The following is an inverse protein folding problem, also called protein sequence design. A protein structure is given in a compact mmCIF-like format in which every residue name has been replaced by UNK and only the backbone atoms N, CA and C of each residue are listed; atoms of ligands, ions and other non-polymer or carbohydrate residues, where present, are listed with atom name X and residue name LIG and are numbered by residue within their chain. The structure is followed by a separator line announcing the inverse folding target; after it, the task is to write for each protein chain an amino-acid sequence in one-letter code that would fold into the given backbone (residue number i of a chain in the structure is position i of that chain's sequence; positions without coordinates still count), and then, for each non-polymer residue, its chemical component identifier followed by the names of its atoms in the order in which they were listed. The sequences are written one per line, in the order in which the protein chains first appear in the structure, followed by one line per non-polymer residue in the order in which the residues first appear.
data_IF_343728418787
#
_entry.id   IF_343728418787
#
_cell.length_a   1.000
_cell.length_b   1.000
_cell.length_c   1.000
_cell.angle_alpha   90.00
_cell.angle_beta   90.00
_cell.angle_gamma   90.00
#
_symmetry.space_group_name_H-M   'P 1'
#
loop_
_entity.id
_entity.type
_entity.pdbx_description
1 polymer ?
#
# COMPACT_ATOMS: atom_id res chain seq x y z
N UNK A 1 11.81 5.34 24.10
CA UNK A 1 11.29 3.75 23.60
C UNK A 1 11.93 3.24 23.51
N UNK A 2 11.87 1.79 23.34
CA UNK A 2 12.64 0.54 23.15
C UNK A 2 13.28 0.57 21.95
N UNK A 3 14.45 0.62 21.12
CA UNK A 3 14.79 0.40 19.54
C UNK A 3 14.28 -0.72 18.39
N UNK A 4 13.73 -1.48 19.45
CA UNK A 4 12.72 -3.18 19.30
C UNK A 4 11.42 -2.38 18.51
N UNK A 5 10.83 -1.25 19.63
CA UNK A 5 9.88 -1.09 19.48
C UNK A 5 9.38 0.01 18.25
N UNK A 6 10.28 0.98 18.10
CA UNK A 6 10.67 1.91 17.02
C UNK A 6 10.55 1.26 15.68
N UNK A 7 11.72 0.45 15.44
CA UNK A 7 11.51 -0.79 14.21
C UNK A 7 10.08 -1.11 13.88
N UNK A 8 9.57 -1.58 15.16
CA UNK A 8 8.63 -2.67 14.81
C UNK A 8 7.21 -1.45 13.91
N UNK A 9 7.07 -0.21 15.06
CA UNK A 9 6.29 0.55 14.06
C UNK A 9 6.47 0.76 12.71
N UNK A 10 7.74 0.85 12.61
CA UNK A 10 8.30 1.40 11.30
C UNK A 10 8.01 1.01 10.19
N UNK A 11 8.56 -0.83 10.51
CA UNK A 11 7.64 -1.86 9.66
C UNK A 11 6.71 -2.14 9.43
N UNK A 12 5.65 -1.36 10.32
CA UNK A 12 4.24 -1.85 10.29
C UNK A 12 3.71 -0.94 9.07
N UNK A 13 4.26 0.41 9.57
CA UNK A 13 3.87 1.78 8.76
C UNK A 13 4.02 1.27 7.15
N UNK A 14 5.06 0.65 6.65
CA UNK A 14 5.58 0.02 5.62
C UNK A 14 4.68 -0.62 4.95
N UNK A 15 4.62 -2.18 6.22
CA UNK A 15 3.57 -3.38 4.99
C UNK A 15 2.41 -2.47 5.28
N UNK A 16 1.75 -1.51 5.83
CA UNK A 16 0.02 -0.94 5.76
C UNK A 16 0.34 -0.15 4.37
N UNK A 17 1.68 0.31 4.15
CA UNK A 17 1.22 1.17 3.15
C UNK A 17 1.68 0.54 1.65
N UNK A 18 1.84 -0.97 1.86
CA UNK A 18 2.35 -2.05 0.85
C UNK A 18 0.52 -2.41 0.56
N UNK A 19 0.16 -2.67 1.97
CA UNK A 19 -1.94 -2.89 1.72
C UNK A 19 -2.30 -2.32 1.01
N UNK A 20 -2.09 -0.72 1.12
CA UNK A 20 -3.08 -0.12 0.59
C UNK A 20 -2.44 -0.25 -0.52
N UNK A 21 -1.03 0.00 -1.41
CA UNK A 21 -0.48 -0.47 -2.67
C UNK A 21 -1.66 -1.73 -3.56
N UNK A 22 -2.00 -2.44 -2.36
CA UNK A 22 -2.86 -3.70 -3.00
C UNK A 22 -3.78 -2.85 -3.98
N UNK A 23 -4.88 -1.99 -3.70
CA UNK A 23 -6.07 -1.65 -4.21
C UNK A 23 -5.60 -1.29 -5.39
N UNK A 24 -4.23 -1.18 -5.79
CA UNK A 24 -3.83 -0.73 -7.41
C UNK A 24 -3.47 -1.98 -8.08
N UNK A 25 -2.71 -2.87 -7.50
CA UNK A 25 -2.23 -4.21 -7.82
C UNK A 25 -3.21 -5.39 -8.18
N UNK A 26 -4.36 -5.17 -7.42
CA UNK A 26 -5.47 -5.91 -7.57
C UNK A 26 -6.54 -5.85 -9.09
N UNK A 27 -6.68 -4.72 -8.96
CA UNK A 27 -6.99 -4.56 -10.68
C UNK A 27 -6.08 -4.52 -11.99
N UNK A 28 -4.85 -4.20 -11.31
CA UNK A 28 -3.85 -4.24 -12.66
C UNK A 28 -3.45 -5.76 -12.77
N UNK A 29 -3.49 -6.78 -12.04
CA UNK A 29 -3.58 -8.03 -12.05
C UNK A 29 -4.78 -8.69 -13.38
N UNK A 30 -5.85 -8.19 -12.91
CA UNK A 30 -7.11 -8.44 -13.59
C UNK A 30 -6.79 -7.88 -14.90
N UNK A 31 -6.53 -6.42 -15.32
CA UNK A 31 -6.02 -5.92 -16.78
C UNK A 31 -5.35 -6.73 -17.24
N UNK A 32 -4.24 -6.86 -16.71
CA UNK A 32 -3.22 -7.37 -17.57
C UNK A 32 -3.23 -9.18 -18.02
N UNK A 33 -4.43 -9.95 -16.94
CA UNK A 33 -4.71 -11.44 -17.73
C UNK A 33 -6.10 -11.06 -18.26
N UNK A 34 -6.94 -10.27 -18.09
CA UNK A 34 -7.60 -9.80 -19.36
C UNK A 34 -7.04 -9.93 -20.96
N UNK A 35 -6.25 -8.77 -20.73
CA UNK A 35 -5.75 -8.05 -21.75
C UNK A 35 -5.12 -9.49 -22.28
N UNK A 36 -3.93 -10.81 -21.59
CA UNK A 36 -3.32 -11.43 -22.16
C UNK A 36 -4.76 -12.67 -22.45
N UNK A 37 -5.55 -12.84 -22.47
CA UNK A 37 -6.60 -13.46 -23.13
C UNK A 37 -7.12 -13.15 -24.13
N UNK A 38 -7.49 -11.77 -24.13
CA UNK A 38 -7.92 -11.61 -25.24
C UNK A 38 -6.87 -11.22 -26.87
N UNK A 39 -5.68 -10.90 -26.56
CA UNK A 39 -4.91 -10.99 -27.41
C UNK A 39 -4.31 -12.73 -27.50
N UNK A 40 -4.76 -13.14 -28.85
CA UNK A 40 -4.44 -14.24 -29.23
C UNK A 40 -3.08 -15.11 -29.69
N UNK A 41 -1.89 -14.28 -28.73
CA UNK A 41 -1.06 -14.88 -28.66
C UNK A 41 -0.41 -16.31 -27.72
N UNK A 42 0.28 -17.16 -28.51
CA UNK A 42 0.14 -18.12 -27.91
C UNK A 42 1.37 -18.35 -26.95
N UNK A 43 1.56 -17.48 -26.38
CA UNK A 43 2.72 -17.06 -25.31
C UNK A 43 2.01 -17.31 -24.09
N UNK A 44 0.69 -17.32 -23.80
CA UNK A 44 -0.30 -17.08 -22.54
C UNK A 44 0.04 -17.95 -20.99
N UNK A 45 0.58 -18.50 -21.49
CA UNK A 45 1.35 -19.92 -20.39
C UNK A 45 2.18 -19.35 -20.03
N UNK A 46 3.15 -18.57 -20.59
CA UNK A 46 4.93 -17.77 -19.55
C UNK A 46 4.11 -16.68 -19.19
N UNK A 47 3.39 -15.58 -19.48
CA UNK A 47 2.90 -14.80 -19.36
C UNK A 47 2.04 -14.80 -18.05
N UNK A 48 0.58 -16.12 -17.68
CA UNK A 48 0.40 -15.93 -16.91
C UNK A 48 1.21 -17.01 -15.58
N UNK A 49 2.36 -17.31 -16.13
CA UNK A 49 3.04 -18.33 -14.98
C UNK A 49 4.00 -16.92 -13.93
N UNK A 50 4.20 -15.76 -14.98
CA UNK A 50 5.08 -14.49 -14.49
C UNK A 50 4.00 -13.80 -13.41
N UNK A 51 2.70 -13.45 -13.79
CA UNK A 51 1.54 -12.75 -13.10
C UNK A 51 1.34 -13.52 -12.16
N UNK A 52 1.19 -15.02 -11.51
CA UNK A 52 0.92 -15.47 -10.60
C UNK A 52 2.14 -15.40 -9.84
N UNK A 53 3.45 -15.63 -10.18
CA UNK A 53 4.79 -15.81 -9.56
C UNK A 53 5.33 -14.21 -8.83
N UNK A 54 4.96 -13.20 -9.68
CA UNK A 54 4.76 -11.40 -9.11
C UNK A 54 3.78 -11.79 -7.99
N UNK A 55 2.49 -12.03 -8.19
CA UNK A 55 1.59 -12.03 -7.08
C UNK A 55 2.02 -12.92 -5.57
N UNK A 56 2.36 -14.29 -5.69
CA UNK A 56 3.03 -14.87 -4.99
C UNK A 56 4.02 -14.21 -3.82
N UNK A 57 5.26 -12.90 -4.83
CA UNK A 57 5.98 -12.59 -4.13
C UNK A 57 5.10 -11.27 -3.46
N UNK A 58 4.52 -10.41 -4.20
CA UNK A 58 3.85 -9.40 -3.36
C UNK A 58 2.97 -10.00 -1.96
N UNK A 59 2.46 -10.93 -2.09
CA UNK A 59 1.78 -11.44 -0.96
C UNK A 59 2.75 -12.07 0.17
N UNK A 60 3.80 -12.53 -0.21
CA UNK A 60 4.84 -12.75 0.70
C UNK A 60 5.45 -11.44 1.42
N UNK A 61 5.93 -10.40 0.62
CA UNK A 61 6.27 -9.80 0.98
C UNK A 61 5.09 -9.13 2.14
N UNK A 62 3.81 -8.62 1.33
CA UNK A 62 2.93 -8.50 2.60
C UNK A 62 3.16 -8.86 3.94
N UNK A 63 3.07 -10.08 3.19
CA UNK A 63 2.76 -11.23 4.84
C UNK A 63 4.32 -10.71 5.62
N UNK A 64 5.45 -10.48 5.11
CA UNK A 64 6.42 -10.46 6.16
C UNK A 64 6.48 -8.81 6.68
N UNK A 65 6.04 -7.48 6.56
CA UNK A 65 5.82 -6.51 6.90
C UNK A 65 4.63 -6.43 7.97
N UNK A 66 3.66 -7.23 7.12
CA UNK A 66 2.36 -6.91 8.20
C UNK A 66 2.54 -7.78 9.53
N UNK A 67 3.29 -9.09 9.28
CA UNK A 67 2.89 -9.82 9.98
C UNK A 67 3.77 -10.73 10.82
N UNK A 68 4.85 -10.33 10.31
CA UNK A 68 6.70 -10.65 10.56
C UNK A 68 7.64 -9.42 10.94
N UNK A 69 7.36 -8.17 11.54
CA UNK A 69 8.14 -7.31 11.85
C UNK A 69 9.59 -7.19 12.60
N UNK A 70 9.68 -8.38 13.86
CA UNK A 70 10.34 -8.79 14.20
C UNK A 70 11.74 -9.54 13.52
N UNK A 71 10.75 -10.23 12.99
CA UNK A 71 11.69 -11.54 11.53
C UNK A 71 12.60 -10.57 11.09
N UNK A 72 12.38 -9.59 10.43
CA UNK A 72 12.72 -8.57 9.97
C UNK A 72 14.21 -7.67 10.18
N UNK A 73 13.17 -7.26 11.80
CA UNK A 73 14.29 -6.63 12.66
C UNK A 73 15.97 -7.35 12.63
N UNK A 74 15.27 -8.92 13.12
CA UNK A 74 16.46 -9.80 13.58
C UNK A 74 17.10 -10.06 12.26
N UNK A 75 16.98 -10.11 11.37
CA UNK A 75 17.47 -10.37 10.07
C UNK A 75 18.35 -9.42 9.50
N UNK A 76 17.73 -7.99 9.47
CA UNK A 76 18.68 -7.17 8.86
C UNK A 76 19.10 -6.34 9.97
N UNK A 77 19.47 -6.71 11.66
CA UNK A 77 20.28 -6.51 12.33
C UNK A 77 20.06 -5.06 12.84
N UNK A 78 18.50 -4.12 12.78
CA UNK A 78 18.51 -3.34 12.41
C UNK A 78 18.81 -2.39 14.56
N UNK A 79 19.18 -3.09 14.91
CA UNK A 79 19.53 -2.81 16.70
C UNK A 79 20.81 -2.98 16.63
N UNK A 80 21.38 -3.36 15.94
CA UNK A 80 23.11 -3.50 15.79
C UNK A 80 23.81 -2.31 16.34
N UNK A 81 23.55 -1.21 15.95
CA UNK A 81 24.19 0.17 15.66
C UNK A 81 23.76 1.21 16.69
N UNK A 82 22.66 0.88 17.18
CA UNK A 82 21.79 2.04 17.54
C UNK A 82 22.31 2.14 19.38
N UNK A 83 23.56 2.77 20.08
CA UNK A 83 23.92 2.19 21.40
C UNK A 83 23.09 3.11 22.37
N UNK A 84 22.36 4.37 21.79
CA UNK A 84 21.78 5.19 22.56
C UNK A 84 19.97 4.82 22.49
N UNK A 85 19.38 4.74 23.97
CA UNK A 85 18.20 4.90 23.87
C UNK A 85 17.50 6.04 23.15
N UNK A 86 16.75 5.17 22.33
CA UNK A 86 15.46 6.59 21.91
C UNK A 86 14.81 7.40 22.50
N UNK A 87 15.50 8.24 23.19
CA UNK A 87 14.38 9.32 24.17
C UNK A 87 13.61 10.05 23.65
N UNK A 88 12.64 9.49 22.96
CA UNK A 88 11.71 10.11 22.08
C UNK A 88 10.83 10.22 23.26
N UNK A 89 10.09 11.35 24.07
CA UNK A 89 9.25 11.48 25.09
C UNK A 89 8.64 11.77 24.27
N UNK A 90 7.64 10.69 23.44
CA UNK A 90 6.56 10.70 22.48
C UNK A 90 5.57 9.35 22.34
N UNK A 91 4.63 10.04 23.02
CA UNK A 91 3.39 8.42 23.40
C UNK A 91 3.66 7.62 21.57
N UNK A 92 3.85 6.39 21.82
CA UNK A 92 3.37 5.44 20.62
C UNK A 92 1.82 6.03 19.75
N UNK A 93 0.95 5.85 20.58
CA UNK A 93 0.12 7.02 19.62
C UNK A 93 0.30 8.10 18.92
N UNK A 94 1.14 8.81 19.25
CA UNK A 94 1.08 9.59 18.82
C UNK A 94 1.90 9.59 17.22
N UNK A 95 3.26 8.72 17.45
CA UNK A 95 3.67 7.86 16.03
C UNK A 95 3.15 7.04 15.55
N UNK A 96 1.87 6.42 15.72
CA UNK A 96 1.23 5.54 15.08
C UNK A 96 0.16 6.76 14.40
N UNK A 97 0.00 7.72 15.10
CA UNK A 97 -1.18 8.85 14.15
C UNK A 97 0.02 9.85 13.22
N UNK A 98 0.78 9.79 13.55
CA UNK A 98 1.81 10.78 12.39
C UNK A 98 2.12 9.87 11.56
N UNK A 99 1.94 8.85 11.74
CA UNK A 99 3.10 7.68 10.20
C UNK A 99 1.38 6.90 9.81
N UNK A 100 0.60 7.09 10.25
CA UNK A 100 -0.70 7.10 9.39
C UNK A 100 -1.44 8.29 8.09
N UNK A 101 -1.04 9.59 8.96
CA UNK A 101 -0.93 10.46 8.12
C UNK A 101 0.21 10.47 6.94
N UNK A 102 1.33 10.20 7.52
CA UNK A 102 2.25 10.50 6.83
C UNK A 102 2.02 8.86 5.38
N UNK A 103 1.30 7.75 5.91
CA UNK A 103 0.79 7.19 4.60
C UNK A 103 -0.29 7.50 3.51
N UNK A 104 -1.52 8.37 4.64
CA UNK A 104 -2.36 9.12 3.90
C UNK A 104 -2.17 10.06 2.79
N UNK A 105 -0.68 10.84 2.96
CA UNK A 105 -0.61 12.28 2.42
C UNK A 105 0.74 11.59 1.43
N UNK A 106 1.26 10.57 1.33
CA UNK A 106 2.29 9.54 0.33
C UNK A 106 1.17 9.00 -0.83
N UNK A 107 0.44 8.42 -0.36
CA UNK A 107 -1.19 7.97 -1.00
C UNK A 107 -1.51 8.98 -1.85
N UNK A 108 -1.76 9.70 -1.25
CA UNK A 108 -2.49 10.91 -2.23
C UNK A 108 -1.61 11.32 -2.88
N UNK A 109 -0.36 11.88 -2.68
CA UNK A 109 0.83 12.33 -3.63
C UNK A 109 1.26 11.12 -4.89
N UNK A 110 0.70 9.93 -4.47
CA UNK A 110 1.08 8.87 -5.34
C UNK A 110 -0.31 9.14 -6.65
N UNK A 111 -1.41 8.60 -5.75
CA UNK A 111 -3.14 8.18 -6.72
C UNK A 111 -3.25 9.63 -7.42
N UNK A 112 -3.26 11.01 -6.98
CA UNK A 112 -3.60 12.32 -7.51
C UNK A 112 -2.96 12.48 -8.94
N UNK A 113 -1.72 12.65 -8.95
CA UNK A 113 -1.00 12.70 -10.56
C UNK A 113 -1.58 11.42 -11.20
N UNK A 114 -2.04 10.46 -11.07
CA UNK A 114 -2.63 9.34 -11.69
C UNK A 114 -3.84 9.54 -11.94
N UNK A 115 -4.96 10.14 -11.47
CA UNK A 115 -5.91 10.33 -11.63
C UNK A 115 -6.35 11.30 -12.28
N UNK A 116 -4.97 12.68 -12.34
CA UNK A 116 -5.03 13.59 -13.44
C UNK A 116 -4.81 13.08 -14.73
N UNK A 117 -4.09 12.58 -14.60
CA UNK A 117 -2.68 11.74 -15.85
C UNK A 117 -4.57 10.64 -16.54
N UNK A 118 -5.23 9.78 -15.99
CA UNK A 118 -6.20 9.06 -16.22
C UNK A 118 -7.59 9.74 -16.91
N UNK A 119 -7.57 10.83 -16.39
CA UNK A 119 -9.04 11.89 -16.77
C UNK A 119 -8.61 12.32 -17.95
N UNK A 120 -7.22 13.00 -17.90
CA UNK A 120 -6.69 13.86 -19.13
C UNK A 120 -6.55 12.61 -20.65
N UNK A 121 -6.19 11.94 -20.43
CA UNK A 121 -6.65 10.71 -21.40
C UNK A 121 -7.48 10.71 -21.51
N UNK A 122 -8.62 10.12 -21.02
CA UNK A 122 -10.09 10.38 -21.26
C UNK A 122 -10.71 11.82 -21.95
N UNK A 123 -10.34 13.01 -21.18
CA UNK A 123 -11.14 13.36 -22.28
C UNK A 123 -10.69 14.07 -23.34
N UNK A 124 -9.10 13.29 -24.03
CA UNK A 124 -8.55 13.43 -25.07
C UNK A 124 -8.99 12.63 -25.86
N UNK A 125 -9.79 11.77 -25.92
CA UNK A 125 -10.34 10.44 -26.89
C UNK A 125 -11.55 11.02 -27.23
N UNK A 126 -11.52 11.17 -28.67
CA UNK A 126 -12.46 11.23 -29.70
C UNK A 126 -14.07 11.21 -29.69
N UNK A 127 -14.09 9.65 -28.87
CA UNK A 127 -15.33 8.82 -28.45
C UNK A 127 -15.36 8.37 -27.12
N UNK A 128 -17.02 9.35 -26.78
CA UNK A 128 -16.83 9.31 -25.01
C UNK A 128 -17.10 7.36 -25.05
N UNK A 129 -16.51 6.76 -24.11
CA UNK A 129 -16.78 5.44 -23.38
C UNK A 129 -16.95 4.24 -24.06
N UNK A 130 -16.96 4.12 -25.67
CA UNK A 130 -17.19 3.02 -26.15
C UNK A 130 -15.74 2.03 -26.47
N UNK A 131 -14.65 2.71 -26.47
CA UNK A 131 -12.74 1.64 -25.67
C UNK A 131 -12.02 2.00 -24.76
N UNK A 132 -12.30 2.63 -23.88
CA UNK A 132 -11.74 3.06 -22.96
C UNK A 132 -11.56 2.08 -21.54
N UNK A 133 -10.46 0.93 -22.23
CA UNK A 133 -9.85 0.06 -21.21
C UNK A 133 -9.51 0.47 -19.68
N UNK A 134 -8.80 1.56 -20.34
CA UNK A 134 -8.55 2.56 -19.20
C UNK A 134 -9.00 2.91 -18.11
N UNK A 135 -10.67 3.18 -18.44
CA UNK A 135 -11.45 3.54 -17.53
C UNK A 135 -11.54 2.97 -16.52
N UNK A 136 -11.53 1.81 -16.33
CA UNK A 136 -11.26 0.92 -14.83
C UNK A 136 -10.40 1.49 -14.05
N UNK A 137 -9.21 2.13 -14.35
CA UNK A 137 -8.12 3.04 -13.47
C UNK A 137 -8.53 4.28 -13.01
N UNK A 138 -9.32 4.61 -13.82
CA UNK A 138 -10.02 6.09 -13.08
C UNK A 138 -10.37 6.00 -11.58
N UNK A 139 -11.46 4.81 -11.59
CA UNK A 139 -12.11 4.94 -10.63
C UNK A 139 -11.23 4.02 -9.42
N UNK A 140 -10.30 3.49 -9.88
CA UNK A 140 -8.98 2.84 -8.82
C UNK A 140 -8.32 3.94 -8.10
N UNK A 141 -7.61 4.79 -9.09
CA UNK A 141 -7.15 5.99 -8.60
C UNK A 141 -8.07 7.23 -7.64
N UNK A 142 -9.22 7.15 -8.07
CA UNK A 142 -9.96 7.46 -7.50
C UNK A 142 -10.32 6.97 -6.14
N UNK A 143 -10.42 5.77 -5.52
CA UNK A 143 -10.68 5.31 -4.74
C UNK A 143 -9.80 5.68 -3.29
N UNK A 144 -8.60 5.22 -4.00
CA UNK A 144 -7.01 4.99 -4.02
C UNK A 144 -6.69 6.75 -2.93
N UNK A 145 -6.98 7.32 -4.04
CA UNK A 145 -7.30 8.83 -3.86
C UNK A 145 -8.07 9.36 -2.35
N UNK A 146 -9.55 9.09 -2.27
CA UNK A 146 -10.50 9.10 -1.63
C UNK A 146 -10.03 8.40 -0.11
N UNK A 147 -9.53 7.42 -0.33
CA UNK A 147 -8.37 6.66 1.04
C UNK A 147 -7.67 7.14 1.74
N UNK A 148 -6.37 7.83 0.75
CA UNK A 148 -5.54 8.15 1.00
C UNK A 148 -5.86 9.62 2.15
N UNK A 149 -6.78 10.48 1.59
CA UNK A 149 -7.60 11.40 1.81
C UNK A 149 -8.46 11.17 3.50
N UNK A 150 -8.92 10.24 3.62
CA UNK A 150 -9.39 10.12 4.60
C UNK A 150 -8.52 9.13 5.87
N UNK A 151 -7.39 8.95 5.74
CA UNK A 151 -6.11 8.46 6.18
C UNK A 151 -5.49 9.56 6.62
N UNK A 152 -5.24 11.01 5.78
CA UNK A 152 -4.39 12.05 6.03
C UNK A 152 -5.71 12.41 7.43
N UNK A 153 -6.41 12.82 6.89
CA UNK A 153 -7.84 13.95 7.56
C UNK A 153 -7.79 13.18 8.80
N UNK A 154 -7.84 11.95 8.69
CA UNK A 154 -8.97 11.12 10.08
C UNK A 154 -7.81 10.44 10.84
N UNK A 155 -6.31 10.68 11.01
CA UNK A 155 -5.93 9.99 11.23
C UNK A 155 -5.68 9.65 12.67
N UNK A 156 -5.93 10.28 13.58
CA UNK A 156 -6.57 9.80 15.08
C UNK A 156 -7.71 9.11 15.09
N UNK A 157 -8.57 9.14 14.37
CA UNK A 157 -9.86 8.24 14.32
C UNK A 157 -9.28 7.03 14.02
N UNK A 158 -8.59 6.95 12.99
CA UNK A 158 -7.99 5.48 12.54
C UNK A 158 -6.93 4.57 13.45
N UNK A 159 -6.17 5.86 13.97
CA UNK A 159 -4.84 4.79 15.08
C UNK A 159 -5.83 4.59 16.60
N UNK A 160 -6.98 5.02 16.67
CA UNK A 160 -7.50 4.90 17.96
C UNK A 160 -8.65 3.49 17.65
N UNK A 161 -8.83 3.60 16.18
CA UNK A 161 -9.66 2.29 15.72
C UNK A 161 -8.49 0.84 15.96
N UNK A 162 -7.17 1.14 15.48
CA UNK A 162 -5.89 0.01 15.26
C UNK A 162 -5.66 -0.60 16.86
N UNK A 163 -5.78 0.67 17.59
CA UNK A 163 -4.94 0.52 19.33
C UNK A 163 -6.69 0.01 20.30
N UNK A 164 -7.26 0.15 19.80
CA UNK A 164 -8.49 -0.65 20.25
C UNK A 164 -8.59 -1.98 20.09
N UNK A 165 -8.35 -2.62 18.91
CA UNK A 165 -8.40 -3.99 18.48
C UNK A 165 -6.99 -5.10 18.85
N UNK A 166 -5.45 -3.88 19.49
CA UNK A 166 -4.83 -4.28 20.06
C UNK A 166 -4.65 -4.94 21.58
N UNK A 167 -5.95 -3.94 22.13
CA UNK A 167 -6.02 -4.30 23.66
C UNK A 167 -6.95 -5.29 23.96
N UNK A 168 -8.29 -5.55 22.96
CA UNK A 168 -8.73 -6.26 23.02
C UNK A 168 -8.61 -7.87 22.93
N UNK A 169 -7.13 -8.20 22.52
CA UNK A 169 -6.71 -9.60 22.38
C UNK A 169 -5.65 -9.84 23.30
N UNK A 170 -5.34 -9.19 24.66
CA UNK A 170 -4.92 -9.62 25.88
C UNK A 170 -5.78 -9.94 27.11
#
# INVERSE_FOLDING_TARGET
MKTKTFWTILIKILGISILFSSLTVIPQFFSTLYATFEDGNNNHLEISFFLIFSLLIYLLILRLFVFKPEWIIEKLKLEKNIEEKIDLNIKASTILNISVAVIGGLMLAGSIPMLCETLFEFFRQKSLFIDFENSKWIVAYFLKSLIGYLLFTNSKAVTKFIFKQADETH
#
